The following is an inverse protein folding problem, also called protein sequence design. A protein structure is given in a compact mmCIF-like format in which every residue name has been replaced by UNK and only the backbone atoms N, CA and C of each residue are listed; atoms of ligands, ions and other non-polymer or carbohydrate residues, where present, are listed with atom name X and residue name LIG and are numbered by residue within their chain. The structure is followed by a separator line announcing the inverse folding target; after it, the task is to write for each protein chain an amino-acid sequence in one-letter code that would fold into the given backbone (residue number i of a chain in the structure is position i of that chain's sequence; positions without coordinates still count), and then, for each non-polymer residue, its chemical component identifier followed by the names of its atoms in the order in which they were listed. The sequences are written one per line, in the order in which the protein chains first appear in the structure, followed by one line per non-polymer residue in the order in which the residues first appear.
data_IF_237741075028
#
_entry.id   IF_237741075028
#
_cell.length_a   1.000
_cell.length_b   1.000
_cell.length_c   1.000
_cell.angle_alpha   90.00
_cell.angle_beta   90.00
_cell.angle_gamma   90.00
#
_symmetry.space_group_name_H-M   'P 1'
#
loop_
_entity.id
_entity.type
_entity.pdbx_description
1 polymer ?
#
# COMPACT_ATOMS: atom_id res chain seq x y z
N UNK A 1 9.36 -14.52 0.35
CA UNK A 1 8.81 -14.89 1.57
C UNK A 1 8.60 -14.70 3.03
N UNK A 2 7.83 -13.64 3.43
CA UNK A 2 7.94 -13.19 4.40
C UNK A 2 7.65 -14.15 5.15
N UNK A 3 8.59 -14.93 6.22
CA UNK A 3 8.07 -15.54 7.33
C UNK A 3 6.75 -15.40 8.67
N UNK A 4 5.92 -15.34 8.56
CA UNK A 4 4.62 -14.73 9.67
C UNK A 4 5.44 -15.02 10.91
N UNK A 5 5.49 -13.68 11.69
CA UNK A 5 6.36 -13.69 12.76
C UNK A 5 7.61 -13.68 12.85
N UNK A 6 8.17 -13.22 12.00
CA UNK A 6 9.96 -12.93 11.90
C UNK A 6 9.93 -11.62 12.82
N UNK A 7 9.47 -10.42 12.80
CA UNK A 7 9.71 -9.58 13.24
C UNK A 7 9.24 -9.70 14.92
N UNK A 8 8.70 -10.52 15.31
CA UNK A 8 8.17 -10.67 16.49
C UNK A 8 9.41 -11.59 17.01
N UNK A 9 9.82 -12.26 16.28
CA UNK A 9 11.27 -13.20 16.66
C UNK A 9 12.49 -12.50 16.96
N UNK A 10 12.51 -11.42 15.80
CA UNK A 10 13.85 -10.62 16.25
C UNK A 10 13.56 -9.79 17.26
N UNK A 11 12.43 -8.76 17.60
CA UNK A 11 12.48 -8.30 18.83
C UNK A 11 12.60 -9.46 20.28
N UNK A 12 11.85 -10.63 20.40
CA UNK A 12 12.21 -11.60 21.14
C UNK A 12 13.67 -11.55 21.36
N UNK A 13 14.36 -12.18 20.20
CA UNK A 13 15.93 -12.11 20.02
C UNK A 13 16.43 -10.98 20.44
N UNK A 14 16.41 -9.94 20.28
CA UNK A 14 16.95 -8.87 20.83
C UNK A 14 16.95 -8.73 22.58
N UNK A 15 15.77 -9.22 23.22
CA UNK A 15 15.54 -8.87 24.41
C UNK A 15 15.96 -10.33 25.24
N UNK A 16 15.86 -11.27 25.05
CA UNK A 16 16.70 -12.83 25.51
C UNK A 16 17.82 -12.69 26.27
N UNK A 17 18.76 -12.21 25.51
CA UNK A 17 20.21 -11.83 26.26
C UNK A 17 20.37 -11.25 27.63
N UNK A 18 19.47 -10.25 27.62
CA UNK A 18 19.58 -9.18 28.45
C UNK A 18 18.21 -9.39 29.75
N UNK A 19 17.29 -10.70 29.48
CA UNK A 19 16.19 -10.89 30.26
C UNK A 19 16.87 -12.83 31.13
N UNK A 20 17.48 -13.30 30.20
CA UNK A 20 18.02 -14.39 31.17
C UNK A 20 19.62 -14.84 30.14
N UNK A 21 20.06 -14.34 29.70
CA UNK A 21 21.32 -14.25 29.72
C UNK A 21 22.17 -14.02 30.59
N UNK A 22 21.86 -12.54 30.82
CA UNK A 22 22.77 -11.62 31.70
C UNK A 22 22.75 -11.96 33.46
N UNK A 23 21.45 -12.13 33.57
CA UNK A 23 20.99 -12.74 35.07
C UNK A 23 21.59 -13.86 35.88
N UNK A 24 21.32 -15.21 34.65
CA UNK A 24 22.05 -16.08 34.84
C UNK A 24 23.40 -16.13 35.00
N UNK A 25 24.25 -15.45 34.18
CA UNK A 25 26.01 -15.37 34.21
C UNK A 25 25.88 -14.45 35.50
N UNK A 26 25.37 -13.58 36.14
CA UNK A 26 25.86 -12.75 37.42
C UNK A 26 25.03 -13.65 38.18
N UNK A 27 23.87 -14.19 38.46
CA UNK A 27 23.86 -15.55 39.48
C UNK A 27 24.79 -16.26 39.23
N UNK A 28 25.70 -17.07 38.28
CA UNK A 28 26.78 -17.92 38.73
C UNK A 28 28.07 -17.73 39.04
N UNK A 29 28.08 -16.22 38.87
CA UNK A 29 29.62 -15.79 39.58
C UNK A 29 29.25 -15.29 40.41
N UNK A 30 28.25 -14.68 41.43
CA UNK A 30 27.97 -14.89 42.51
C UNK A 30 28.02 -15.95 43.74
N UNK A 31 27.70 -17.73 42.94
CA UNK A 31 27.94 -18.58 43.54
C UNK A 31 29.23 -18.62 43.70
N UNK A 32 30.35 -18.51 42.77
CA UNK A 32 31.28 -18.87 42.67
C UNK A 32 32.60 -18.07 43.53
N UNK A 33 31.61 -16.61 44.08
CA UNK A 33 32.79 -15.66 44.99
C UNK A 33 33.60 -15.47 44.20
N UNK A 34 34.05 -15.33 42.86
CA UNK A 34 34.94 -15.29 42.22
C UNK A 34 34.72 -13.98 40.78
N UNK A 35 33.99 -12.92 41.28
CA UNK A 35 33.64 -12.13 40.26
C UNK A 35 34.69 -11.16 39.55
N UNK A 36 34.98 -11.67 38.53
CA UNK A 36 36.07 -11.28 37.73
C UNK A 36 35.19 -10.02 36.32
N UNK A 37 35.32 -9.02 36.89
CA UNK A 37 35.30 -7.56 36.84
C UNK A 37 35.48 -7.28 35.00
N UNK A 38 36.71 -8.15 34.58
CA UNK A 38 37.26 -8.08 33.44
C UNK A 38 36.18 -8.78 32.35
N UNK A 39 35.41 -10.17 32.69
CA UNK A 39 34.68 -11.14 32.06
C UNK A 39 33.39 -10.31 31.85
N UNK A 40 32.88 -9.79 33.05
CA UNK A 40 31.37 -9.12 32.86
C UNK A 40 32.09 -7.88 32.20
N UNK A 41 32.85 -7.45 32.24
CA UNK A 41 33.29 -6.31 30.95
C UNK A 41 32.91 -6.68 29.65
N UNK A 42 33.59 -7.52 29.75
CA UNK A 42 33.43 -8.35 28.39
C UNK A 42 32.27 -8.75 28.13
N UNK A 43 31.83 -9.30 28.68
CA UNK A 43 30.05 -10.16 28.59
C UNK A 43 29.11 -8.67 27.98
N UNK A 44 29.51 -7.88 28.61
CA UNK A 44 28.55 -6.35 28.31
C UNK A 44 28.68 -5.77 27.61
N UNK A 45 30.22 -6.07 26.74
CA UNK A 45 30.17 -5.28 24.99
C UNK A 45 30.14 -6.19 24.29
N UNK A 46 29.95 -7.66 24.40
CA UNK A 46 29.64 -8.09 23.54
C UNK A 46 27.76 -8.50 23.23
N UNK A 47 27.03 -8.34 24.60
CA UNK A 47 25.98 -8.11 24.92
C UNK A 47 25.27 -6.67 23.80
N UNK A 48 26.00 -5.93 23.82
CA UNK A 48 25.98 -4.23 23.35
C UNK A 48 26.59 -4.37 21.61
N UNK A 49 27.22 -4.98 21.75
CA UNK A 49 27.56 -5.51 19.97
C UNK A 49 26.68 -6.60 19.29
N UNK A 50 25.95 -7.39 20.15
CA UNK A 50 24.77 -8.20 19.29
C UNK A 50 23.51 -7.57 19.08
N UNK A 51 23.12 -6.86 20.21
CA UNK A 51 22.04 -5.45 20.43
C UNK A 51 22.30 -4.38 18.66
N UNK A 52 23.09 -4.22 18.61
CA UNK A 52 23.62 -3.25 17.87
C UNK A 52 23.83 -3.61 16.55
N UNK A 53 24.02 -4.82 16.23
CA UNK A 53 23.93 -5.66 14.97
C UNK A 53 22.44 -6.21 14.58
N UNK A 54 21.59 -6.10 16.00
CA UNK A 54 20.77 -7.03 15.78
C UNK A 54 19.45 -5.60 14.79
N UNK A 55 19.88 -4.37 15.83
CA UNK A 55 19.16 -3.36 15.49
C UNK A 55 19.46 -2.93 13.80
N UNK A 56 20.87 -2.95 13.62
CA UNK A 56 21.12 -2.73 12.03
C UNK A 56 20.16 -3.77 11.44
N UNK A 57 20.38 -4.57 11.26
CA UNK A 57 19.36 -5.80 10.72
C UNK A 57 17.83 -5.31 10.61
N UNK A 58 17.52 -5.02 11.62
CA UNK A 58 16.07 -4.56 11.85
C UNK A 58 15.52 -3.24 10.82
N UNK A 59 16.50 -2.31 10.81
CA UNK A 59 16.65 -0.87 10.06
C UNK A 59 16.82 -1.64 8.40
N UNK A 60 17.45 -2.70 8.13
CA UNK A 60 17.59 -3.37 7.18
C UNK A 60 16.69 -3.96 6.32
N UNK A 61 15.79 -4.77 7.03
CA UNK A 61 14.20 -5.19 6.60
C UNK A 61 13.44 -4.96 6.57
N UNK A 62 13.62 -2.90 7.09
CA UNK A 62 13.11 -1.95 6.96
C UNK A 62 12.49 -1.14 6.08
N UNK A 63 13.52 -0.77 5.21
CA UNK A 63 14.09 -0.48 4.15
C UNK A 63 13.67 -1.13 2.88
N UNK A 64 14.41 -2.48 2.88
CA UNK A 64 14.41 -3.96 1.69
C UNK A 64 12.56 -3.46 1.57
N UNK A 65 11.68 -3.28 2.52
CA UNK A 65 10.12 -3.91 3.17
C UNK A 65 9.36 -2.57 1.48
N UNK A 66 10.33 -1.46 2.38
CA UNK A 66 9.83 0.14 1.37
C UNK A 66 10.18 0.29 0.00
N UNK A 67 11.30 -0.31 -0.41
CA UNK A 67 11.87 -0.69 -1.33
C UNK A 67 11.48 -1.37 -2.39
N UNK A 68 10.54 -2.66 -2.08
CA UNK A 68 10.01 -3.34 -2.59
C UNK A 68 8.39 -2.66 -3.27
N UNK A 69 7.82 -1.77 -1.69
CA UNK A 69 6.29 -1.82 -2.42
C UNK A 69 6.62 -0.10 -3.14
N UNK A 70 7.65 0.64 -3.28
CA UNK A 70 7.95 1.53 -4.52
C UNK A 70 7.37 0.75 -5.90
N UNK A 71 8.95 -0.43 -5.72
CA UNK A 71 8.92 -1.09 -7.38
C UNK A 71 7.67 -1.46 -7.45
N UNK A 72 6.46 -2.29 -7.05
CA UNK A 72 5.54 -2.54 -7.41
C UNK A 72 4.50 -1.11 -7.49
N UNK A 73 4.63 -0.25 -6.78
CA UNK A 73 3.75 0.67 -7.14
C UNK A 73 4.70 1.55 -8.39
N UNK A 74 5.61 1.15 -8.70
CA UNK A 74 6.17 1.92 -10.43
C UNK A 74 5.31 0.97 -11.30
N UNK A 75 5.35 -0.34 -11.08
CA UNK A 75 4.96 -1.24 -11.64
C UNK A 75 3.36 -0.95 -12.10
N UNK A 76 2.04 -0.72 -11.18
CA UNK A 76 1.32 -0.87 -11.15
C UNK A 76 0.82 1.10 -11.90
N UNK A 77 1.87 2.19 -11.67
CA UNK A 77 1.60 3.64 -12.27
C UNK A 77 1.71 3.00 -13.94
N UNK A 78 2.87 2.08 -14.39
CA UNK A 78 3.51 1.87 -15.41
C UNK A 78 2.03 0.77 -15.89
N UNK A 79 1.19 0.29 -15.41
CA UNK A 79 -0.03 -0.13 -16.15
C UNK A 79 -0.92 0.45 -16.37
N UNK A 80 -0.85 1.19 -15.34
CA UNK A 80 -2.59 2.37 -15.60
C UNK A 80 -2.18 2.88 -16.82
N UNK A 81 -0.80 3.82 -17.25
CA UNK A 81 -0.51 4.43 -18.53
C UNK A 81 -0.25 3.59 -19.64
N UNK A 82 -0.01 2.78 -19.57
CA UNK A 82 -0.35 1.26 -20.75
C UNK A 82 -1.88 1.59 -20.92
N UNK A 83 -2.91 0.78 -20.02
CA UNK A 83 -4.80 0.63 -20.22
C UNK A 83 -4.73 2.51 -20.74
N UNK A 84 -4.53 2.99 -20.04
CA UNK A 84 -4.84 4.52 -20.52
C UNK A 84 -4.37 5.11 -21.84
N UNK A 85 -3.57 4.40 -22.05
CA UNK A 85 -3.24 4.56 -24.03
C UNK A 85 -4.14 3.76 -24.44
N UNK A 86 -3.97 2.46 -24.30
CA UNK A 86 -5.03 1.30 -24.83
C UNK A 86 -6.38 1.63 -25.27
N UNK A 87 -6.63 2.11 -24.12
CA UNK A 87 -8.34 2.97 -23.81
C UNK A 87 -8.43 4.19 -25.07
N UNK A 88 -7.74 5.23 -25.43
CA UNK A 88 -7.63 5.75 -25.99
C UNK A 88 -7.49 5.76 -27.59
N UNK A 89 -6.45 4.51 -27.54
CA UNK A 89 -6.83 3.95 -29.32
C UNK A 89 -7.83 3.60 -29.75
N UNK A 90 -8.68 2.50 -28.79
CA UNK A 90 -10.07 1.92 -29.06
C UNK A 90 -11.15 2.91 -29.43
N UNK A 91 -10.87 4.08 -28.52
CA UNK A 91 -11.54 5.38 -28.61
C UNK A 91 -11.71 6.03 -29.35
N UNK A 92 -10.66 6.11 -30.43
CA UNK A 92 -10.18 6.83 -32.14
C UNK A 92 -10.66 6.45 -33.37
N UNK A 93 -10.67 4.92 -32.91
CA UNK A 93 -11.42 3.79 -34.23
C UNK A 93 -13.29 4.29 -34.23
N UNK A 94 -13.63 4.89 -33.41
CA UNK A 94 -15.22 4.63 -32.93
C UNK A 94 -16.07 5.65 -33.89
N UNK A 95 -17.11 5.11 -34.37
CA UNK A 95 -18.23 5.21 -35.15
C UNK A 95 -18.87 6.40 -34.24
N UNK A 96 -19.79 7.78 -34.77
CA UNK A 96 -19.95 8.90 -33.71
C UNK A 96 -21.45 8.45 -32.46
N UNK A 97 -21.88 7.17 -33.02
CA UNK A 97 -22.94 6.87 -31.83
C UNK A 97 -22.33 6.11 -30.70
N UNK A 98 -21.05 5.52 -30.95
CA UNK A 98 -20.76 4.63 -30.17
C UNK A 98 -19.27 5.50 -29.41
N UNK A 99 -18.82 6.44 -29.85
CA UNK A 99 -17.86 7.97 -29.97
C UNK A 99 -18.43 8.28 -28.73
N UNK A 100 -20.40 8.49 -28.18
CA UNK A 100 -20.49 9.25 -27.13
C UNK A 100 -20.53 8.40 -25.95
N UNK A 101 -20.35 7.00 -26.25
CA UNK A 101 -20.73 6.36 -25.18
C UNK A 101 -18.95 6.11 -24.64
N UNK A 102 -18.57 5.78 -25.70
CA UNK A 102 -16.83 5.70 -25.10
C UNK A 102 -16.35 7.01 -24.57
N UNK A 103 -16.88 8.17 -24.76
CA UNK A 103 -16.79 9.47 -24.28
C UNK A 103 -17.20 9.42 -22.55
N UNK A 104 -18.41 9.10 -22.55
CA UNK A 104 -18.98 9.06 -21.54
C UNK A 104 -18.26 8.34 -19.91
N UNK A 105 -17.84 6.86 -21.08
CA UNK A 105 -17.00 6.13 -20.03
C UNK A 105 -15.68 6.81 -19.72
N UNK A 106 -14.28 7.58 -20.49
CA UNK A 106 -13.68 8.10 -20.36
C UNK A 106 -13.73 9.25 -19.28
N UNK A 107 -14.95 9.64 -19.44
CA UNK A 107 -14.89 10.93 -18.02
C UNK A 107 -15.34 10.57 -17.63
N UNK A 108 -15.83 9.85 -17.21
CA UNK A 108 -16.43 8.68 -15.47
C UNK A 108 -15.03 8.35 -14.99
N UNK A 109 -14.19 7.62 -15.84
CA UNK A 109 -13.04 6.66 -15.35
C UNK A 109 -12.01 8.24 -14.97
N UNK A 110 -11.87 9.01 -16.08
CA UNK A 110 -10.74 10.29 -15.40
C UNK A 110 -11.59 10.79 -14.31
N UNK A 111 -12.55 11.00 -14.08
CA UNK A 111 -13.71 11.65 -12.50
C UNK A 111 -12.97 10.47 -11.29
N UNK A 112 -13.09 9.09 -11.80
CA UNK A 112 -12.48 8.31 -9.97
C UNK A 112 -11.39 8.61 -10.10
N UNK A 113 -10.37 8.32 -11.30
CA UNK A 113 -8.97 8.46 -11.03
C UNK A 113 -8.54 9.73 -10.63
N UNK A 114 -8.79 11.01 -10.58
CA UNK A 114 -8.55 12.48 -10.40
C UNK A 114 -8.95 12.14 -8.86
N UNK A 115 -10.02 11.33 -8.08
CA UNK A 115 -10.69 11.85 -6.96
C UNK A 115 -9.41 10.32 -6.23
N UNK A 116 -8.87 9.39 -6.85
CA UNK A 116 -7.85 8.71 -6.13
C UNK A 116 -6.87 9.40 -6.31
N UNK A 117 -6.37 10.34 -7.06
CA UNK A 117 -5.09 11.06 -7.29
C UNK A 117 -4.85 12.10 -5.84
N UNK A 118 -6.12 12.73 -6.06
CA UNK A 118 -6.15 14.00 -4.92
C UNK A 118 -5.95 12.94 -3.62
N UNK A 119 -6.60 11.84 -3.31
CA UNK A 119 -6.48 11.34 -2.29
C UNK A 119 -4.60 11.08 -2.16
N UNK A 120 -4.54 10.62 -2.93
CA UNK A 120 -2.79 10.12 -3.03
C UNK A 120 -2.30 11.39 -2.64
N UNK A 121 -2.46 12.37 -2.69
CA UNK A 121 -1.94 13.51 -3.11
C UNK A 121 -2.15 14.38 -1.09
N UNK A 122 -3.04 14.16 -0.89
CA UNK A 122 -3.65 14.45 0.60
C UNK A 122 -2.85 13.61 2.08
N UNK A 123 -2.50 12.71 1.29
CA UNK A 123 -2.13 11.68 2.21
C UNK A 123 -0.27 12.22 2.17
N UNK A 124 0.09 12.10 0.86
CA UNK A 124 2.01 12.40 1.12
C UNK A 124 1.93 14.29 1.56
N UNK A 125 1.03 14.95 1.84
CA UNK A 125 1.64 16.38 2.01
C UNK A 125 0.33 16.37 3.83
N UNK A 126 -0.14 15.51 4.25
CA UNK A 126 -0.41 15.42 5.48
C UNK A 126 1.07 14.46 6.43
N UNK A 127 1.51 14.20 5.88
CA UNK A 127 2.69 13.26 6.23
C UNK A 127 3.99 14.62 6.41
N UNK A 128 4.26 15.23 5.63
CA UNK A 128 5.12 16.47 5.38
C UNK A 128 4.90 17.59 4.38
N UNK A 129 4.58 18.90 4.52
CA UNK A 129 4.42 20.22 3.86
C UNK A 129 5.85 20.09 2.46
N UNK A 130 7.12 19.37 3.08
CA UNK A 130 8.01 19.33 2.21
C UNK A 130 8.23 18.49 1.11
N UNK A 131 6.84 17.44 0.82
CA UNK A 131 6.61 16.58 -0.17
C UNK A 131 6.19 17.62 -1.31
N UNK A 132 5.55 18.32 -1.84
CA UNK A 132 5.17 19.31 -2.47
C UNK A 132 5.64 18.77 -4.01
N UNK A 133 7.45 18.49 -3.91
CA UNK A 133 8.73 18.14 -4.69
C UNK A 133 8.10 16.90 -5.35
N UNK A 134 7.23 15.64 -4.48
CA UNK A 134 7.41 14.57 -4.99
C UNK A 134 5.66 14.62 -5.54
N UNK A 135 4.85 15.80 -5.30
CA UNK A 135 3.54 15.97 -6.04
C UNK A 135 3.70 16.91 -7.70
N UNK A 136 3.87 16.16 -9.11
CA UNK A 136 3.49 16.09 -10.14
C UNK A 136 2.31 16.18 -10.38
N UNK A 137 1.99 17.34 -10.88
CA UNK A 137 0.47 17.54 -11.85
C UNK A 137 0.39 17.00 -12.55
N UNK A 138 1.43 16.67 -13.59
CA UNK A 138 1.35 15.63 -14.78
C UNK A 138 1.69 14.42 -14.89
N UNK A 139 1.98 14.09 -14.21
CA UNK A 139 2.31 12.60 -13.42
C UNK A 139 1.93 11.77 -12.67
N UNK A 140 1.39 12.58 -11.15
CA UNK A 140 0.58 12.25 -10.28
C UNK A 140 2.27 12.24 -8.50
N UNK A 141 1.98 11.43 -8.38
CA UNK A 141 3.07 11.15 -6.71
C UNK A 141 4.10 10.83 -7.51
N UNK A 142 5.51 11.07 -7.38
CA UNK A 142 6.86 10.17 -7.59
C UNK A 142 6.59 9.33 -6.05
N UNK A 143 6.41 8.47 -6.20
CA UNK A 143 6.75 7.58 -4.63
C UNK A 143 8.13 7.79 -4.11
N UNK A 144 9.30 7.41 -5.18
CA UNK A 144 10.75 7.55 -4.94
C UNK A 144 10.78 9.06 -3.59
N UNK A 145 10.71 10.43 -4.17
CA UNK A 145 10.81 11.48 -3.42
C UNK A 145 10.06 11.96 -2.71
N UNK A 146 8.95 10.73 -2.03
CA UNK A 146 7.83 10.85 -0.87
C UNK A 146 8.64 11.04 0.63
N UNK A 147 8.65 11.80 1.35
CA UNK A 147 9.16 11.74 2.26
C UNK A 147 7.81 11.14 3.71
N UNK A 148 8.56 9.88 4.66
CA UNK A 148 7.84 9.65 5.45
C UNK A 148 6.98 8.59 5.55
N UNK A 149 7.68 7.67 4.19
CA UNK A 149 7.15 6.26 3.81
C UNK A 149 6.70 5.45 4.32
N UNK A 150 7.27 5.35 5.83
CA UNK A 150 7.17 4.32 6.62
C UNK A 150 5.90 4.75 7.68
N UNK A 151 5.42 6.09 7.98
CA UNK A 151 4.61 6.60 8.67
C UNK A 151 3.26 5.76 8.28
N UNK A 152 3.13 4.63 9.48
CA UNK A 152 1.93 4.51 10.34
C UNK A 152 0.55 4.77 10.33
N UNK A 153 0.49 6.18 11.07
CA UNK A 153 -0.64 7.12 11.15
C UNK A 153 -1.59 7.83 10.42
N UNK A 154 -1.36 8.52 9.11
CA UNK A 154 -1.60 9.23 8.63
C UNK A 154 -1.91 8.49 7.71
N UNK A 155 -2.41 6.87 7.36
CA UNK A 155 -3.06 6.46 6.30
C UNK A 155 -4.55 6.48 7.32
N UNK A 156 -4.28 5.87 8.44
CA UNK A 156 -6.00 6.13 9.57
C UNK A 156 -6.02 7.06 9.85
N UNK A 157 -5.12 8.13 10.02
CA UNK A 157 -6.15 9.49 10.10
C UNK A 157 -6.96 10.41 8.84
N UNK A 158 -6.26 10.11 7.71
CA UNK A 158 -7.18 10.83 6.31
C UNK A 158 -8.38 9.77 5.80
N UNK A 159 -7.72 8.37 5.76
CA UNK A 159 -8.41 7.70 5.14
C UNK A 159 -9.85 7.24 6.06
N UNK A 160 -9.60 7.01 7.00
CA UNK A 160 -10.64 6.07 8.10
C UNK A 160 -11.26 7.31 8.76
N UNK A 161 -10.38 8.15 9.59
CA UNK A 161 -10.95 9.13 10.60
C UNK A 161 -11.56 10.30 9.77
N UNK A 162 -11.17 10.68 8.38
CA UNK A 162 -11.77 11.69 7.57
C UNK A 162 -13.07 11.15 6.74
N UNK A 163 -13.61 9.64 6.97
CA UNK A 163 -14.02 9.26 5.99
C UNK A 163 -14.06 8.97 5.01
N UNK A 164 -12.92 9.60 4.21
CA UNK A 164 -12.31 9.32 2.58
C UNK A 164 -12.29 7.87 2.16
N UNK A 165 -12.17 6.95 2.72
CA UNK A 165 -12.21 5.40 2.16
C UNK A 165 -13.46 4.94 1.91
N UNK A 166 -14.32 5.50 2.98
CA UNK A 166 -16.03 5.17 2.74
C UNK A 166 -16.33 5.86 1.46
N UNK A 167 -15.86 7.35 1.68
CA UNK A 167 -16.45 7.85 0.05
C UNK A 167 -16.21 7.21 -1.31
N UNK A 168 -14.02 7.05 -1.24
CA UNK A 168 -14.04 6.28 -2.55
C UNK A 168 -14.60 4.98 -2.49
N UNK A 169 -15.11 4.25 -1.53
CA UNK A 169 -15.52 3.02 -1.33
C UNK A 169 -17.09 3.31 -2.48
N UNK A 170 -17.91 4.40 -2.07
CA UNK A 170 -18.70 4.56 -2.44
C UNK A 170 -19.19 5.30 -4.10
N UNK A 171 -18.01 6.01 -4.67
CA UNK A 171 -17.53 5.98 -5.82
C UNK A 171 -17.32 5.07 -6.85
N UNK A 172 -16.39 4.11 -6.36
CA UNK A 172 -15.92 2.96 -7.39
C UNK A 172 -17.27 2.22 -7.22
N UNK A 173 -18.31 2.27 -6.21
CA UNK A 173 -19.47 1.43 -6.66
C UNK A 173 -20.29 1.82 -7.08
N UNK A 174 -20.46 3.54 -7.20
CA UNK A 174 -21.26 4.03 -8.05
C UNK A 174 -20.68 3.95 -9.83
N UNK A 175 -19.43 3.76 -9.86
CA UNK A 175 -18.58 3.67 -11.24
C UNK A 175 -19.13 2.15 -11.67
N UNK A 176 -18.76 1.12 -10.75
CA UNK A 176 -19.22 -0.17 -10.98
C UNK A 176 -20.81 -0.60 -11.79
N UNK A 177 -21.94 0.69 -10.72
CA UNK A 177 -22.81 0.40 -11.56
C UNK A 177 -23.47 0.78 -12.97
N UNK A 178 -22.79 1.95 -13.24
CA UNK A 178 -22.87 2.97 -13.92
C UNK A 178 -21.80 1.81 -15.44
N UNK A 179 -20.78 1.09 -14.72
CA UNK A 179 -20.43 0.05 -16.03
C UNK A 179 -21.39 -1.18 -16.27
N UNK A 180 -22.13 -1.46 -15.55
CA UNK A 180 -23.30 -2.67 -15.43
C UNK A 180 -24.20 -2.31 -16.40
N UNK A 181 -24.54 -0.94 -16.43
CA UNK A 181 -25.34 0.01 -17.57
C UNK A 181 -25.25 0.00 -18.49
N UNK A 182 -24.08 0.08 -19.21
CA UNK A 182 -23.23 0.06 -20.39
C UNK A 182 -22.37 -1.41 -20.94
N UNK A 183 -22.61 -2.17 -20.17
CA UNK A 183 -22.09 -3.37 -20.64
C UNK A 183 -23.01 -4.80 -20.79
N UNK A 184 -22.68 -5.38 -21.50
CA UNK A 184 -23.24 -6.93 -21.52
C UNK A 184 -22.84 -7.81 -20.02
N UNK A 185 -23.95 -9.20 -20.31
CA UNK A 185 -24.15 -9.71 -18.75
C UNK A 185 -22.33 -10.49 -18.57
N UNK A 186 -21.90 -11.14 -19.79
CA UNK A 186 -20.91 -11.71 -19.62
C UNK A 186 -19.28 -10.75 -19.23
N UNK A 187 -19.21 -9.35 -19.06
CA UNK A 187 -18.51 -8.49 -18.46
C UNK A 187 -18.85 -8.29 -16.66
N UNK A 188 -19.87 -8.85 -15.92
CA UNK A 188 -20.10 -8.18 -14.70
C UNK A 188 -19.05 -8.69 -13.94
N UNK A 189 -19.32 -9.88 -13.87
CA UNK A 189 -18.20 -11.04 -13.61
C UNK A 189 -16.69 -10.87 -13.46
N UNK A 190 -16.53 -9.79 -14.55
CA UNK A 190 -14.70 -9.38 -14.59
C UNK A 190 -14.61 -7.88 -13.35
N UNK A 191 -15.95 -7.07 -14.38
CA UNK A 191 -16.08 -6.15 -13.57
C UNK A 191 -16.07 -5.71 -11.74
N UNK A 192 -16.74 -6.97 -11.02
CA UNK A 192 -17.19 -7.35 -9.98
C UNK A 192 -15.47 -7.94 -9.23
N UNK A 193 -14.65 -8.72 -9.80
CA UNK A 193 -13.58 -8.77 -9.47
C UNK A 193 -12.74 -8.11 -9.69
N UNK A 194 -12.67 -7.01 -10.41
CA UNK A 194 -11.43 -6.10 -10.19
C UNK A 194 -11.82 -4.60 -9.48
N UNK A 195 -12.64 -4.52 -9.51
CA UNK A 195 -13.53 -3.80 -8.66
C UNK A 195 -13.87 -3.79 -7.07
N UNK A 196 -13.87 -5.12 -6.75
CA UNK A 196 -14.42 -5.35 -5.41
C UNK A 196 -13.99 -4.25 -4.19
N UNK A 197 -15.34 -4.30 -3.55
CA UNK A 197 -15.24 -3.50 -2.27
C UNK A 197 -15.63 -4.44 -1.32
N UNK A 198 -16.21 -5.24 -1.13
CA UNK A 198 -16.83 -6.04 -0.45
C UNK A 198 -15.83 -6.23 1.24
N UNK A 199 -16.82 -6.78 1.81
CA UNK A 199 -15.76 -6.93 3.90
C UNK A 199 -15.52 -8.36 3.71
N UNK A 200 -14.28 -8.71 4.11
CA UNK A 200 -13.41 -9.60 4.31
C UNK A 200 -13.51 -10.47 5.71
N UNK A 201 -14.08 -11.48 5.23
CA UNK A 201 -14.41 -12.22 6.39
C UNK A 201 -12.59 -13.05 7.24
N UNK A 202 -12.21 -13.32 7.92
CA UNK A 202 -11.75 -14.18 8.67
C UNK A 202 -11.52 -14.52 9.80
N UNK A 203 -11.00 -15.63 10.22
CA UNK A 203 -11.04 -16.65 11.36
C UNK A 203 -12.76 -16.09 12.14
N UNK A 204 -13.28 -15.85 11.36
CA UNK A 204 -14.99 -15.49 12.40
C UNK A 204 -15.10 -13.79 12.56
N UNK A 205 -14.32 -13.07 12.31
CA UNK A 205 -14.18 -11.63 11.97
C UNK A 205 -14.54 -11.03 11.01
N UNK A 206 -15.22 -10.13 10.90
CA UNK A 206 -15.66 -9.13 9.33
C UNK A 206 -15.07 -8.20 9.52
N UNK A 207 -14.07 -7.75 9.04
CA UNK A 207 -13.49 -6.28 8.53
C UNK A 207 -13.78 -5.50 7.34
N UNK A 208 -13.90 -4.48 7.72
CA UNK A 208 -14.50 -3.56 6.62
C UNK A 208 -13.47 -3.42 5.34
N UNK A 209 -13.59 -2.95 4.23
CA UNK A 209 -12.76 -3.02 2.76
C UNK A 209 -11.90 -2.14 3.24
N UNK A 210 -11.78 -0.49 4.06
CA UNK A 210 -12.03 0.76 4.40
C UNK A 210 -10.33 0.29 5.77
N UNK A 211 -10.65 -0.50 6.29
CA UNK A 211 -9.88 -0.70 7.51
C UNK A 211 -8.64 -1.71 7.20
N UNK A 212 -9.18 -2.87 6.39
CA UNK A 212 -8.18 -3.52 5.76
C UNK A 212 -6.47 -2.91 4.96
N UNK A 213 -7.38 -2.27 4.12
CA UNK A 213 -6.80 -1.00 2.73
C UNK A 213 -5.74 0.08 3.82
N UNK A 214 -6.29 0.54 4.86
CA UNK A 214 -6.10 2.10 5.13
C UNK A 214 -5.43 1.91 6.61
N UNK A 215 -6.38 1.13 7.46
CA UNK A 215 -6.03 1.30 8.87
C UNK A 215 -4.81 0.44 9.46
N UNK A 216 -3.61 1.31 9.93
CA UNK A 216 -2.74 1.29 10.26
C UNK A 216 -1.40 0.87 9.38
N UNK A 217 -1.85 1.21 7.91
CA UNK A 217 -0.92 1.00 7.02
C UNK A 217 0.20 1.88 7.06
N UNK A 218 1.00 1.43 6.42
CA UNK A 218 2.27 2.34 6.23
C UNK A 218 2.21 3.33 5.12
N UNK A 219 2.32 4.38 4.99
CA UNK A 219 2.17 5.60 3.46
C UNK A 219 2.14 4.98 2.38
N UNK A 220 3.64 4.09 2.44
CA UNK A 220 3.53 3.40 1.00
C UNK A 220 3.00 2.54 0.65
N UNK A 221 1.95 1.54 1.31
CA UNK A 221 1.49 0.70 1.20
C UNK A 221 -0.13 1.04 1.21
N UNK A 222 -0.30 2.64 1.70
CA UNK A 222 -1.76 3.14 1.08
C UNK A 222 -1.67 3.85 0.23
N UNK A 223 -0.68 4.26 -0.46
CA UNK A 223 0.11 4.82 -2.07
C UNK A 223 -0.42 3.64 -2.85
N UNK A 224 0.58 2.98 -2.63
CA UNK A 224 0.63 1.37 -3.87
C UNK A 224 -0.68 0.86 -4.00
N UNK A 225 -1.67 0.86 -2.92
CA UNK A 225 -3.18 0.65 -3.11
C UNK A 225 -3.84 1.35 -3.79
N UNK A 226 -3.72 3.04 -3.64
CA UNK A 226 -4.61 3.52 -4.60
C UNK A 226 -3.91 3.83 -5.93
N UNK A 227 -2.02 3.42 -5.92
CA UNK A 227 -2.11 3.62 -7.55
C UNK A 227 -2.56 2.29 -8.16
N UNK A 228 -2.88 0.87 -7.56
CA UNK A 228 -3.23 -0.15 -7.81
C UNK A 228 -4.77 -0.03 -7.94
N UNK A 229 -5.50 0.15 -7.29
CA UNK A 229 -6.95 0.83 -7.47
C UNK A 229 -7.01 2.05 -9.39
N UNK A 230 -5.94 2.72 -9.43
CA UNK A 230 -6.14 3.41 -10.53
C UNK A 230 -6.25 2.46 -11.56
N UNK A 231 -4.94 1.80 -11.61
CA UNK A 231 -4.42 0.51 -12.18
C UNK A 231 -5.68 -0.22 -13.16
N UNK A 232 -6.54 -0.67 -11.47
CA UNK A 232 -7.72 -1.97 -12.02
C UNK A 232 -8.60 -1.09 -12.90
N UNK A 233 -8.79 0.22 -12.56
CA UNK A 233 -10.10 1.43 -12.77
C UNK A 233 -9.84 1.29 -14.56
N UNK A 234 -8.36 1.64 -14.87
CA UNK A 234 -7.89 2.30 -15.58
C UNK A 234 -8.17 0.31 -17.44
N UNK A 235 -7.74 -0.69 -16.31
CA UNK A 235 -7.33 -1.64 -17.40
C UNK A 235 -8.85 -2.04 -17.44
N UNK A 236 -9.98 -2.31 -16.52
CA UNK A 236 -11.36 -2.14 -16.97
C UNK A 236 -12.02 -1.40 -17.82
N UNK A 237 -12.00 -0.21 -17.89
CA UNK A 237 -11.90 1.17 -19.24
C UNK A 237 -11.76 0.56 -20.35
N UNK A 238 -10.05 0.03 -20.20
CA UNK A 238 -9.98 -0.20 -21.44
C UNK A 238 -10.41 -1.36 -22.51
N UNK A 239 -10.91 -2.60 -21.45
CA UNK A 239 -11.76 -4.17 -22.04
C UNK A 239 -12.92 -2.98 -22.35
N UNK A 240 -13.54 -2.37 -21.44
CA UNK A 240 -14.92 -2.19 -21.99
C UNK A 240 -15.34 -1.39 -23.02
N UNK A 241 -13.93 -0.35 -23.56
CA UNK A 241 -13.84 0.42 -24.45
C UNK A 241 -13.25 -0.27 -25.70
N UNK A 242 -12.79 -1.42 -25.59
CA UNK A 242 -12.42 -2.40 -26.49
C UNK A 242 -13.65 -3.12 -27.24
N UNK A 243 -14.63 -3.57 -26.03
CA UNK A 243 -15.87 -4.43 -26.33
C UNK A 243 -16.56 -3.08 -27.51
N UNK A 244 -17.26 -2.24 -27.12
CA UNK A 244 -17.78 -0.94 -27.41
C UNK A 244 -17.00 -0.81 -28.96
N UNK A 245 -16.08 -0.79 -29.10
CA UNK A 245 -15.59 -0.70 -30.20
C UNK A 245 -15.25 -2.02 -31.53
N UNK A 246 -15.86 -3.39 -31.24
CA UNK A 246 -15.87 -4.20 -31.62
C UNK A 246 -17.60 -4.88 -31.81
N UNK A 247 -18.86 -3.66 -31.51
CA UNK A 247 -19.80 -3.96 -31.10
C UNK A 247 -20.13 -3.49 -32.58
#
# INVERSE_FOLDING_TARGET
MHWPGAGIMLTIGIIIPFILFLPAYLIYQGKRGTRNIKNLILVLFLLVYISAMDALMALNVSKAVIDDAMLVNDHYALLAAYYQGSTQDHLSDLDSADLTTGKILADKTDHLVTEINQLKEALVIEVSKDNEEAVSKESGIDIHKVIGKDNRNVSSHVMIGENRALDLKRSINEYKDFLNEITENQQVAFIDKYLDTDDFEWEGNVYSWEEIHFEGAMLVWAINHLTSLEFRVRMVEAEIAEEIALS
#
